data_IF_525495812472
#
_entry.id   IF_525495812472
#
_cell.length_a   1.000
_cell.length_b   1.000
_cell.length_c   1.000
_cell.angle_alpha   90.00
_cell.angle_beta   90.00
_cell.angle_gamma   90.00
#
_symmetry.space_group_name_H-M   'P 1'
#
loop_
_entity.id
_entity.type
_entity.pdbx_description
1 polymer ?
#
# COMPACT_ATOMS: atom_id res chain seq x y z
N UNK A 1 25.13 -21.85 -2.78
CA UNK A 1 24.26 -20.86 -2.64
C UNK A 1 24.61 -19.57 -1.55
N UNK A 2 24.62 -18.39 -2.18
CA UNK A 2 25.02 -17.87 -1.03
C UNK A 2 23.76 -17.22 -0.51
N UNK A 3 24.58 -16.89 1.50
CA UNK A 3 23.39 -16.68 2.29
C UNK A 3 22.50 -15.52 1.79
N UNK A 4 21.19 -15.19 2.20
CA UNK A 4 20.61 -14.27 1.47
C UNK A 4 20.63 -12.95 2.37
N UNK A 5 20.55 -11.90 1.38
CA UNK A 5 21.16 -10.56 1.99
C UNK A 5 20.07 -10.13 2.89
N UNK A 6 20.85 -9.45 4.07
CA UNK A 6 19.82 -8.78 4.95
C UNK A 6 18.11 -8.12 4.56
N UNK A 7 18.85 -7.51 3.56
CA UNK A 7 17.59 -6.60 2.69
C UNK A 7 16.51 -7.48 2.20
N UNK A 8 17.03 -8.68 1.34
CA UNK A 8 15.67 -9.75 1.15
C UNK A 8 15.13 -10.08 2.07
N UNK A 9 15.97 -10.57 3.51
CA UNK A 9 15.17 -10.77 4.85
C UNK A 9 13.67 -10.11 5.43
N UNK A 10 14.30 -8.58 5.35
CA UNK A 10 13.90 -7.38 5.71
C UNK A 10 12.02 -7.47 4.83
N UNK A 11 12.65 -7.65 3.29
CA UNK A 11 11.50 -7.31 2.14
C UNK A 11 10.69 -8.54 2.54
N UNK A 12 11.41 -9.21 2.47
CA UNK A 12 9.93 -10.70 2.72
C UNK A 12 9.51 -10.82 4.19
N UNK A 13 9.37 -10.40 5.17
CA UNK A 13 9.08 -10.53 6.15
C UNK A 13 8.14 -9.06 6.40
N UNK A 14 8.93 -7.99 5.52
CA UNK A 14 7.36 -7.00 5.46
C UNK A 14 6.11 -7.82 4.38
N UNK A 15 6.87 -8.11 3.65
CA UNK A 15 5.64 -8.49 2.28
C UNK A 15 4.79 -9.37 2.83
N UNK A 16 4.95 -10.51 3.98
CA UNK A 16 4.25 -11.12 4.60
C UNK A 16 3.24 -10.59 5.54
N UNK A 17 4.58 -9.38 6.24
CA UNK A 17 2.97 -8.46 7.07
C UNK A 17 2.06 -7.87 6.47
N UNK A 18 2.00 -7.19 5.51
CA UNK A 18 1.57 -6.42 4.37
C UNK A 18 0.32 -7.79 3.76
N UNK A 19 0.51 -8.94 3.51
CA UNK A 19 -0.19 -9.71 2.59
C UNK A 19 -1.12 -10.36 4.00
N UNK A 20 -1.00 -10.34 5.05
CA UNK A 20 -1.96 -10.34 6.73
C UNK A 20 -3.07 -9.88 6.48
N UNK A 21 -2.49 -8.38 6.80
CA UNK A 21 -3.40 -7.26 6.84
C UNK A 21 -4.07 -6.89 5.56
N UNK A 22 -3.98 -7.25 4.65
CA UNK A 22 -4.92 -6.96 3.13
C UNK A 22 -5.85 -8.42 3.29
N UNK A 23 -5.85 -9.81 3.92
CA UNK A 23 -6.38 -10.80 4.26
C UNK A 23 -7.56 -9.99 4.90
N UNK A 24 -7.00 -9.20 6.44
CA UNK A 24 -7.76 -8.77 7.58
C UNK A 24 -8.51 -7.85 6.95
N UNK A 25 -8.55 -6.93 5.72
CA UNK A 25 -8.88 -6.05 5.33
C UNK A 25 -10.33 -6.87 4.14
N UNK A 26 -9.66 -7.45 3.62
CA UNK A 26 -10.57 -8.68 2.45
C UNK A 26 -11.83 -9.18 3.61
N UNK A 27 -11.84 -9.77 4.62
CA UNK A 27 -12.45 -10.03 5.68
C UNK A 27 -13.33 -9.12 6.16
N UNK A 28 -13.39 -7.93 6.50
CA UNK A 28 -13.47 -6.69 6.95
C UNK A 28 -14.63 -5.82 5.27
N UNK A 29 -14.57 -6.41 4.38
CA UNK A 29 -15.38 -6.23 3.11
C UNK A 29 -14.73 -5.65 2.06
N UNK A 30 -12.94 -4.72 2.58
CA UNK A 30 -12.77 -4.19 1.51
C UNK A 30 -12.16 -4.78 0.31
N UNK A 31 -11.87 -3.81 -0.87
CA UNK A 31 -11.80 -4.71 -2.05
C UNK A 31 -11.74 -3.60 -3.20
N UNK A 32 -11.86 -3.54 -4.79
CA UNK A 32 -11.76 -2.78 -5.78
C UNK A 32 -10.33 -1.90 -5.96
N UNK A 33 -9.71 -2.26 -4.85
CA UNK A 33 -8.41 -1.00 -5.21
C UNK A 33 -7.44 -1.38 -6.48
N UNK A 34 -7.50 -2.44 -7.35
CA UNK A 34 -7.09 -2.59 -8.53
C UNK A 34 -7.76 -2.14 -9.90
N UNK A 35 -9.23 -1.64 -9.63
CA UNK A 35 -10.00 -1.40 -10.44
C UNK A 35 -10.20 0.35 -10.57
N UNK A 36 -9.53 0.93 -11.22
CA UNK A 36 -9.57 2.44 -11.36
C UNK A 36 -10.98 3.31 -11.86
N UNK A 37 -11.87 2.45 -12.11
CA UNK A 37 -13.34 2.88 -11.75
C UNK A 37 -14.06 2.92 -10.04
N UNK A 38 -13.32 2.04 -9.50
CA UNK A 38 -14.48 2.14 -8.16
C UNK A 38 -13.09 2.53 -7.28
N UNK A 39 -11.78 2.59 -7.66
CA UNK A 39 -11.33 3.60 -6.60
C UNK A 39 -9.74 4.27 -7.50
N UNK A 40 -10.40 5.73 -7.85
CA UNK A 40 -9.19 6.31 -8.09
C UNK A 40 -8.02 6.44 -7.63
N UNK A 41 -6.75 6.90 -8.27
CA UNK A 41 -5.48 7.20 -7.78
C UNK A 41 -5.74 7.71 -6.49
N UNK A 42 -6.00 9.17 -6.91
CA UNK A 42 -5.98 10.32 -6.13
C UNK A 42 -6.79 10.11 -4.86
N UNK A 43 -7.58 9.00 -4.22
CA UNK A 43 -7.50 7.93 -3.47
C UNK A 43 -6.77 7.58 -2.66
N UNK A 44 -6.01 7.03 -3.56
CA UNK A 44 -5.08 6.04 -2.50
C UNK A 44 -3.77 6.64 -2.34
N UNK A 45 -3.48 7.65 -3.23
CA UNK A 45 -2.71 8.58 -2.70
C UNK A 45 -2.97 9.43 -1.69
N UNK A 46 -4.39 10.27 -1.11
CA UNK A 46 -4.52 10.51 -0.32
C UNK A 46 -4.56 10.12 1.12
N UNK A 47 -4.88 8.38 0.34
CA UNK A 47 -4.64 7.58 1.73
C UNK A 47 -3.42 7.29 2.26
N UNK A 48 -2.05 7.25 1.37
CA UNK A 48 -1.08 7.46 1.77
C UNK A 48 -0.34 8.13 2.31
N UNK A 49 -0.62 9.82 1.74
CA UNK A 49 -0.34 10.97 2.95
C UNK A 49 -0.90 11.21 4.26
N UNK A 50 -2.27 10.20 4.07
CA UNK A 50 -3.32 10.29 5.89
C UNK A 50 -2.23 9.85 6.76
N UNK A 51 -1.63 8.72 6.12
CA UNK A 51 -0.37 7.60 7.09
C UNK A 51 0.39 8.31 7.55
N UNK A 52 0.60 9.28 6.73
CA UNK A 52 2.29 9.80 7.02
C UNK A 52 1.91 11.44 7.88
N UNK A 53 0.94 12.02 7.49
CA UNK A 53 0.78 13.55 8.09
C UNK A 53 -0.39 13.94 9.09
N UNK A 54 -1.27 12.53 9.25
CA UNK A 54 -2.71 12.91 10.28
C UNK A 54 -2.72 11.91 11.07
N UNK A 55 -2.24 10.93 11.25
CA UNK A 55 -2.54 9.77 11.61
C UNK A 55 -1.02 10.13 12.89
N UNK A 56 -1.32 9.57 14.74
CA UNK A 56 -0.82 9.95 15.76
C UNK A 56 0.29 8.69 15.68
N UNK A 57 -0.14 7.35 15.22
CA UNK A 57 0.67 6.28 15.09
C UNK A 57 1.04 5.89 13.58
N UNK A 58 2.39 6.22 13.16
CA UNK A 58 2.66 5.15 11.87
C UNK A 58 1.90 4.21 11.54
N UNK A 59 1.66 3.89 10.75
CA UNK A 59 1.69 2.34 10.72
C UNK A 59 2.29 1.84 9.17
N UNK A 60 3.46 1.54 9.54
CA UNK A 60 4.37 1.18 8.05
C UNK A 60 3.46 0.32 6.98
N UNK A 61 2.86 -1.11 7.62
CA UNK A 61 2.19 -1.94 6.92
C UNK A 61 1.31 -1.47 6.05
N UNK A 62 0.48 -0.12 6.06
CA UNK A 62 -0.49 0.38 5.57
C UNK A 62 0.21 1.26 4.51
N UNK A 63 1.15 1.54 4.72
CA UNK A 63 2.04 2.91 4.21
C UNK A 63 2.80 1.88 2.91
N UNK A 64 3.08 0.75 3.43
CA UNK A 64 3.39 -0.29 1.84
C UNK A 64 2.69 -1.14 1.32
N UNK A 65 1.48 -0.89 2.07
CA UNK A 65 0.17 -1.55 0.93
C UNK A 65 -0.28 -0.28 -0.25
N UNK A 66 -0.50 0.52 0.55
CA UNK A 66 -0.70 2.16 -0.24
C UNK A 66 0.34 2.56 -1.23
N UNK A 67 1.52 2.26 -0.90
CA UNK A 67 2.98 2.60 -1.93
C UNK A 67 2.74 1.27 -2.83
N UNK A 68 1.92 0.14 -2.20
CA UNK A 68 2.35 -1.21 -3.51
C UNK A 68 0.71 -0.70 -4.06
N UNK A 69 -0.11 -0.77 -3.84
CA UNK A 69 -1.37 -0.56 -4.74
C UNK A 69 -1.09 0.44 -5.76
N UNK A 70 -0.11 2.02 -5.73
CA UNK A 70 -0.30 2.77 -6.35
C UNK A 70 0.93 2.31 -7.43
N UNK A 71 1.95 1.51 -6.73
CA UNK A 71 2.92 0.81 -8.02
C UNK A 71 2.24 0.00 -8.78
N UNK A 72 1.23 -0.87 -8.68
CA UNK A 72 0.39 -1.45 -9.63
C UNK A 72 -0.59 -0.50 -10.17
N UNK A 73 -0.49 0.54 -10.47
CA UNK A 73 -1.53 1.35 -11.29
C UNK A 73 0.17 2.45 -12.34
N UNK A 74 0.36 1.76 -13.00
CA UNK A 74 1.49 2.10 -13.78
C UNK A 74 0.88 3.25 -15.04
N UNK A 75 1.13 4.76 -15.17
CA UNK A 75 1.17 5.57 -15.89
C UNK A 75 -0.64 6.32 -15.70
N UNK A 76 -1.13 5.86 -14.49
CA UNK A 76 -1.82 7.15 -13.65
C UNK A 76 -0.81 8.06 -12.64
N UNK A 77 -1.66 9.19 -13.09
CA UNK A 77 -1.48 10.65 -12.73
C UNK A 77 -2.37 10.93 -11.69
N UNK A 78 -1.95 11.28 -10.61
CA UNK A 78 -2.70 12.24 -9.28
C UNK A 78 -3.00 13.19 -9.46
N UNK A 79 -4.72 13.57 -9.67
CA UNK A 79 -4.81 15.24 -10.01
C UNK A 79 -4.50 16.05 -8.81
N UNK A 80 -3.07 16.94 -8.78
CA UNK A 80 -3.11 17.40 -7.36
C UNK A 80 -3.77 18.66 -7.35
N UNK A 81 -4.66 19.52 -8.39
CA UNK A 81 -5.81 20.18 -8.19
C UNK A 81 -4.81 21.85 -8.94
N UNK A 82 -4.46 21.10 -10.26
CA UNK A 82 -3.65 22.27 -11.05
C UNK A 82 -5.04 23.30 -11.60
#
# INVERSE_FOLDING_TARGET
MSKPHPDDIAVDRFAAAMKEKLAEKRNEGFSGWCDPTQCPIDYLTAKLAEQIHSRPVLDPVDIGNFAMMIFNRPGEVPDRGR
#
